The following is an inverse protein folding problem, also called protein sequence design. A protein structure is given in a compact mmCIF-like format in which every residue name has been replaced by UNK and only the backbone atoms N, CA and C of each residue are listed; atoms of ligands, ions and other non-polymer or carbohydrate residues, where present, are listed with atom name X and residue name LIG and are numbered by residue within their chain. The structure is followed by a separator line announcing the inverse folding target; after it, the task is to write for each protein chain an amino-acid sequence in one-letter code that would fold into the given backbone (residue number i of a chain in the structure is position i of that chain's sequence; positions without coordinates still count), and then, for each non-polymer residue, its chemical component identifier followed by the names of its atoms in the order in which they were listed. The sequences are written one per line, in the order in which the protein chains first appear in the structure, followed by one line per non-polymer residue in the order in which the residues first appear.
data_IF_472649429933
#
_entry.id   IF_472649429933
#
_cell.length_a   1.000
_cell.length_b   1.000
_cell.length_c   1.000
_cell.angle_alpha   90.00
_cell.angle_beta   90.00
_cell.angle_gamma   90.00
#
_symmetry.space_group_name_H-M   'P 1'
#
loop_
_entity.id
_entity.type
_entity.pdbx_description
1 polymer ?
#
# COMPACT_ATOMS: atom_id res chain seq x y z
N UNK A 1 49.79 -19.08 -2.07
CA UNK A 1 48.36 -19.58 -2.02
C UNK A 1 46.80 -19.18 -0.63
N UNK A 2 48.08 -18.72 0.48
CA UNK A 2 47.53 -18.40 1.08
C UNK A 2 46.07 -16.74 1.12
N UNK A 3 47.29 -15.75 0.26
CA UNK A 3 46.77 -14.19 0.36
C UNK A 3 45.58 -14.22 -0.63
N UNK A 4 45.40 -15.31 -1.58
CA UNK A 4 44.97 -14.98 -2.50
C UNK A 4 42.75 -15.65 -1.69
N UNK A 5 43.45 -16.90 -0.85
CA UNK A 5 41.75 -17.43 -0.27
C UNK A 5 41.50 -16.42 0.72
N UNK A 6 42.24 -15.54 1.30
CA UNK A 6 41.73 -14.41 2.35
C UNK A 6 41.22 -13.23 1.57
N UNK A 7 42.14 -12.55 0.33
CA UNK A 7 41.04 -11.76 -0.42
C UNK A 7 39.94 -12.19 -1.13
N UNK A 8 39.51 -13.51 -1.24
CA UNK A 8 38.54 -14.32 -1.27
C UNK A 8 37.23 -14.20 -0.17
N UNK A 9 37.85 -14.78 0.73
CA UNK A 9 36.74 -14.37 1.79
C UNK A 9 35.78 -12.55 2.12
N UNK A 10 37.18 -12.26 1.59
CA UNK A 10 37.19 -10.43 2.50
C UNK A 10 36.11 -10.24 0.94
N UNK A 11 35.82 -10.47 -0.28
CA UNK A 11 35.31 -10.11 -1.37
C UNK A 11 34.13 -11.14 -1.16
N UNK A 12 33.94 -12.26 -0.86
CA UNK A 12 32.36 -12.98 -0.46
C UNK A 12 31.61 -12.11 1.01
N UNK A 13 32.42 -11.52 2.04
CA UNK A 13 31.75 -10.99 2.95
C UNK A 13 31.50 -9.35 2.49
N UNK A 14 32.16 -8.75 1.52
CA UNK A 14 31.95 -7.47 1.42
C UNK A 14 30.69 -7.73 0.15
N UNK A 15 30.54 -8.39 -0.71
CA UNK A 15 29.27 -8.99 -1.25
C UNK A 15 28.30 -9.57 -0.14
N UNK A 16 28.13 -10.62 0.54
CA UNK A 16 27.16 -10.70 1.56
C UNK A 16 26.81 -9.63 2.39
N UNK A 17 27.55 -8.76 3.21
CA UNK A 17 27.08 -7.27 3.37
C UNK A 17 26.21 -6.75 2.37
N UNK A 18 26.12 -6.66 1.08
CA UNK A 18 26.10 -5.71 0.03
C UNK A 18 24.86 -6.29 -0.55
N UNK A 19 24.61 -7.69 -0.45
CA UNK A 19 23.21 -8.63 -0.56
C UNK A 19 22.00 -8.29 0.51
N UNK A 20 22.02 -7.90 1.77
CA UNK A 20 21.06 -7.12 2.83
C UNK A 20 20.16 -5.83 2.62
N UNK A 21 20.57 -4.88 1.75
CA UNK A 21 19.80 -4.29 1.73
C UNK A 21 19.29 -3.85 0.92
N UNK A 22 18.23 -4.60 0.07
CA UNK A 22 17.35 -3.92 -0.97
C UNK A 22 16.62 -3.68 -0.10
N UNK A 23 15.85 -3.34 -0.64
CA UNK A 23 14.17 -2.39 -0.02
C UNK A 23 12.78 -3.86 0.11
N UNK A 24 12.41 -3.94 0.77
CA UNK A 24 11.66 -5.27 0.72
C UNK A 24 10.10 -5.15 -0.29
N UNK A 25 10.32 -3.84 -0.13
CA UNK A 25 8.67 -3.72 -0.78
C UNK A 25 8.90 -3.21 -2.05
N UNK A 26 8.07 -3.85 -2.91
CA UNK A 26 8.29 -3.13 -4.34
C UNK A 26 6.65 -2.11 -4.28
N UNK A 27 6.67 -1.24 -5.35
CA UNK A 27 5.26 -1.17 -6.17
C UNK A 27 3.94 -1.74 -6.01
N UNK A 28 4.44 -2.88 -6.60
CA UNK A 28 3.75 -3.77 -6.50
C UNK A 28 3.20 -4.71 -5.51
N UNK A 29 3.84 -4.52 -4.52
CA UNK A 29 3.51 -5.17 -3.10
C UNK A 29 2.43 -4.28 -2.61
N UNK A 30 3.08 -2.82 -2.51
CA UNK A 30 1.81 -2.11 -2.13
C UNK A 30 0.61 -2.11 -2.65
N UNK A 31 0.27 -2.35 -3.82
CA UNK A 31 -0.96 -2.08 -4.51
C UNK A 31 -1.84 -4.01 -3.84
N UNK A 32 -0.80 -4.47 -3.32
CA UNK A 32 -1.42 -5.81 -3.01
C UNK A 32 -1.13 -6.33 -1.64
N UNK A 33 -1.07 -5.37 -0.92
CA UNK A 33 -1.03 -4.69 0.60
C UNK A 33 -2.50 -4.57 1.21
N UNK A 34 -3.10 -4.41 -0.15
CA UNK A 34 -4.83 -4.28 0.26
C UNK A 34 -5.81 -5.05 -1.09
N UNK A 35 -6.74 -5.99 -0.05
CA UNK A 35 -7.85 -6.44 -0.63
C UNK A 35 -9.13 -5.80 -0.16
N UNK A 36 -9.16 -4.97 -0.83
CA UNK A 36 -10.50 -4.34 -1.55
C UNK A 36 -12.15 -5.22 -1.03
N UNK A 37 -12.25 -6.69 -0.65
CA UNK A 37 -13.16 -7.94 -0.43
C UNK A 37 -12.92 -7.90 0.76
N UNK A 38 -11.48 -7.97 1.46
CA UNK A 38 -11.33 -8.51 2.31
C UNK A 38 -9.84 -7.84 3.07
N UNK A 39 -10.05 -6.35 3.46
CA UNK A 39 -9.03 -5.54 4.06
C UNK A 39 -8.32 -6.02 5.61
N UNK A 40 -8.76 -7.00 5.71
CA UNK A 40 -8.05 -7.61 6.63
C UNK A 40 -6.92 -8.28 6.51
N UNK A 41 -6.77 -9.19 5.31
CA UNK A 41 -5.64 -10.26 5.23
C UNK A 41 -4.53 -9.98 5.07
N UNK A 42 -3.58 -8.61 5.15
CA UNK A 42 -2.76 -8.03 4.97
C UNK A 42 -1.51 -9.25 4.50
N UNK A 43 -1.58 -10.35 3.57
CA UNK A 43 -1.47 -11.49 3.51
C UNK A 43 0.45 -11.22 2.93
N UNK A 44 0.03 -10.24 1.46
CA UNK A 44 1.51 -9.61 1.13
C UNK A 44 2.51 -9.11 2.28
N UNK A 45 2.27 -8.61 2.98
CA UNK A 45 3.10 -8.06 3.95
C UNK A 45 3.64 -9.07 5.00
N UNK A 46 2.99 -9.97 5.36
CA UNK A 46 3.21 -10.97 6.04
C UNK A 46 4.15 -12.04 5.82
N UNK A 47 3.72 -12.49 4.01
CA UNK A 47 4.41 -12.74 2.95
C UNK A 47 6.05 -12.79 3.03
N UNK A 48 6.41 -10.69 3.26
CA UNK A 48 7.04 -10.65 3.24
C UNK A 48 8.48 -10.46 4.15
N UNK A 49 7.55 -11.10 5.23
CA UNK A 49 8.29 -10.86 6.71
C UNK A 49 8.01 -10.30 7.43
N UNK A 50 7.39 -9.08 7.58
CA UNK A 50 6.52 -8.08 8.59
C UNK A 50 5.82 -8.32 9.45
N UNK A 51 5.70 -8.06 10.46
CA UNK A 51 4.93 -8.45 11.36
C UNK A 51 4.05 -7.73 11.95
N UNK A 52 2.70 -7.84 12.28
CA UNK A 52 1.76 -6.75 13.11
C UNK A 52 2.95 -6.06 14.02
N UNK A 53 2.97 -4.72 14.80
CA UNK A 53 3.45 -3.88 15.60
C UNK A 53 2.38 -3.51 16.49
N UNK A 54 1.09 -3.22 15.76
CA UNK A 54 0.03 -2.86 16.71
C UNK A 54 -1.28 -2.37 15.91
N UNK A 55 -1.75 -2.39 16.10
CA UNK A 55 -3.30 -2.17 15.43
C UNK A 55 -4.60 -0.67 16.08
N UNK A 56 -4.86 0.10 15.53
CA UNK A 56 -5.88 0.39 16.48
C UNK A 56 -6.77 0.90 15.32
N UNK A 57 -8.06 0.82 15.94
CA UNK A 57 -9.81 1.14 14.93
C UNK A 57 -10.20 2.68 16.00
N UNK A 58 -10.58 4.03 15.18
CA UNK A 58 -11.54 4.62 15.25
C UNK A 58 -12.07 4.98 14.70
N UNK A 59 -13.51 5.23 14.85
CA UNK A 59 -14.97 5.78 13.92
C UNK A 59 -14.83 5.05 12.77
N UNK A 60 -14.54 5.71 11.85
CA UNK A 60 -14.06 5.02 10.25
C UNK A 60 -12.62 4.67 9.85
N UNK A 61 -11.85 4.72 10.68
CA UNK A 61 -10.42 5.00 10.39
C UNK A 61 -9.61 3.67 11.16
N UNK A 62 -9.17 2.84 10.50
CA UNK A 62 -8.17 1.94 10.35
C UNK A 62 -7.36 1.89 10.58
N UNK A 63 -6.04 1.82 11.34
CA UNK A 63 -4.62 2.04 11.52
C UNK A 63 -3.59 0.38 12.00
N UNK A 64 -2.96 0.16 10.98
CA UNK A 64 -1.73 -0.47 11.35
C UNK A 64 -0.77 -0.64 11.05
N UNK A 65 -0.07 -1.12 11.95
CA UNK A 65 1.63 -1.12 11.71
C UNK A 65 2.54 -2.01 11.56
N UNK A 66 3.05 -2.16 11.37
CA UNK A 66 4.36 -3.30 10.65
C UNK A 66 5.51 -3.23 10.40
N UNK A 67 6.54 -4.05 11.37
CA UNK A 67 7.75 -3.34 11.25
C UNK A 67 8.13 -5.34 10.69
N UNK A 68 9.64 -4.57 10.19
CA UNK A 68 10.21 -6.14 9.86
C UNK A 68 11.56 -5.85 10.49
N UNK A 69 11.45 -6.91 11.25
CA UNK A 69 13.10 -6.74 12.10
C UNK A 69 14.30 -6.57 11.30
N UNK A 70 14.15 -7.57 10.78
CA UNK A 70 16.24 -7.55 10.02
C UNK A 70 16.52 -6.59 9.11
N UNK A 71 15.74 -5.69 8.17
CA UNK A 71 15.82 -4.33 7.29
C UNK A 71 15.38 -3.13 8.12
N UNK A 72 14.71 -3.32 9.50
CA UNK A 72 13.98 -2.49 10.28
C UNK A 72 13.09 -1.21 9.77
N UNK A 73 12.39 -1.82 8.19
CA UNK A 73 11.63 -1.37 7.33
C UNK A 73 10.16 -1.16 8.65
N UNK A 74 9.33 -0.25 8.58
CA UNK A 74 8.10 -0.05 9.28
C UNK A 74 7.23 0.33 7.90
N UNK A 75 5.93 -0.01 8.16
CA UNK A 75 4.96 0.02 6.96
C UNK A 75 3.98 0.60 8.25
N UNK A 76 3.15 1.52 7.73
CA UNK A 76 2.02 2.00 8.45
C UNK A 76 1.08 1.76 7.59
N UNK A 77 0.14 1.51 7.72
CA UNK A 77 -1.38 1.17 6.89
C UNK A 77 -2.27 1.89 7.24
N UNK A 78 -3.08 2.72 6.89
CA UNK A 78 -4.25 3.52 7.39
C UNK A 78 -5.49 3.26 6.16
N UNK A 79 -6.55 2.87 6.72
CA UNK A 79 -8.06 2.51 6.18
C UNK A 79 -8.75 3.60 6.75
N UNK A 80 -9.76 4.22 5.71
CA UNK A 80 -10.14 5.06 5.85
C UNK A 80 -11.62 4.76 5.27
N UNK A 81 -12.61 4.73 5.82
CA UNK A 81 -14.00 4.37 5.03
C UNK A 81 -15.06 5.59 5.01
N UNK A 82 -15.45 6.46 4.21
CA UNK A 82 -16.41 7.93 4.09
C UNK A 82 -17.81 7.27 4.44
N UNK A 83 -18.44 7.89 4.94
CA UNK A 83 -19.79 7.93 5.25
C UNK A 83 -20.49 7.30 4.00
N UNK A 84 -20.49 7.79 2.72
CA UNK A 84 -21.04 7.32 1.23
C UNK A 84 -20.15 5.74 1.15
N UNK A 85 -19.21 5.27 1.78
CA UNK A 85 -18.64 4.01 1.99
C UNK A 85 -17.28 4.11 0.70
N UNK A 86 -16.95 5.00 -0.07
CA UNK A 86 -15.74 5.23 -0.33
C UNK A 86 -14.66 5.08 0.42
N UNK A 87 -13.53 3.87 0.06
CA UNK A 87 -12.82 3.66 0.84
C UNK A 87 -11.00 3.85 0.21
N UNK A 88 -10.58 5.00 1.03
CA UNK A 88 -9.25 5.25 1.15
C UNK A 88 -8.10 4.36 2.06
N UNK A 89 -6.96 4.30 0.86
CA UNK A 89 -5.72 3.97 1.61
C UNK A 89 -4.89 4.48 1.55
N UNK A 90 -4.03 4.93 2.48
CA UNK A 90 -2.69 5.45 2.37
C UNK A 90 -1.85 4.34 3.15
N UNK A 91 -0.95 4.38 2.97
CA UNK A 91 0.84 3.45 3.26
C UNK A 91 2.12 4.48 3.23
N UNK A 92 1.99 4.60 5.03
CA UNK A 92 3.55 5.36 5.20
C UNK A 92 4.14 4.22 4.99
N UNK A 93 5.51 4.05 4.37
CA UNK A 93 6.51 3.06 4.11
C UNK A 93 8.25 3.62 4.43
N UNK A 94 8.23 3.66 5.78
CA UNK A 94 9.53 3.93 6.52
C UNK A 94 10.53 2.90 5.58
N UNK A 95 11.74 3.39 5.43
CA UNK A 95 13.26 2.82 4.56
C UNK A 95 14.07 3.42 5.66
N UNK A 96 14.99 2.53 6.06
CA UNK A 96 16.44 2.90 7.07
C UNK A 96 16.82 3.60 6.64
N UNK A 97 17.26 3.47 5.38
CA UNK A 97 18.42 4.07 4.61
C UNK A 97 18.09 4.86 3.28
N UNK A 98 19.07 6.08 3.18
CA UNK A 98 18.83 7.05 1.84
C UNK A 98 18.75 5.97 0.77
N UNK A 99 19.63 5.34 0.25
CA UNK A 99 19.86 4.15 -0.78
C UNK A 99 18.48 3.25 -0.92
N UNK A 100 18.25 2.80 0.15
CA UNK A 100 16.71 2.09 0.01
C UNK A 100 15.45 2.88 -0.79
N UNK A 101 15.50 4.33 -0.33
CA UNK A 101 14.87 5.40 -0.56
C UNK A 101 14.57 5.45 -2.06
N UNK A 102 16.33 5.93 -2.77
CA UNK A 102 16.31 6.28 -3.40
C UNK A 102 16.16 5.29 -4.88
N UNK A 103 16.06 3.68 -4.12
CA UNK A 103 15.87 2.97 -5.37
C UNK A 103 14.61 2.93 -5.47
N UNK A 104 14.10 3.08 -4.03
CA UNK A 104 12.31 2.40 -4.33
C UNK A 104 12.21 3.83 -5.36
N UNK A 105 11.86 5.38 -5.28
CA UNK A 105 12.17 6.74 -6.01
C UNK A 105 12.16 6.12 -7.36
N UNK A 106 13.14 5.63 -7.75
CA UNK A 106 13.71 5.24 -8.81
C UNK A 106 12.91 4.32 -9.43
N UNK A 107 11.91 3.24 -8.85
CA UNK A 107 11.77 2.38 -9.28
C UNK A 107 10.15 2.95 -10.01
N UNK A 108 9.52 4.13 -9.35
CA UNK A 108 8.21 4.35 -9.71
C UNK A 108 8.47 5.11 -11.26
N UNK A 109 9.30 5.20 -12.13
CA UNK A 109 8.79 5.60 -13.54
C UNK A 109 8.96 4.52 -14.27
N UNK A 110 9.54 2.96 -14.00
CA UNK A 110 9.07 1.75 -14.47
C UNK A 110 8.03 1.36 -14.18
N UNK A 111 6.98 2.01 -13.06
CA UNK A 111 5.68 1.68 -12.53
C UNK A 111 5.19 2.71 -13.71
N UNK A 112 5.31 3.49 -14.39
CA UNK A 112 4.65 4.54 -14.99
C UNK A 112 4.46 5.80 -14.85
N UNK A 113 4.43 5.97 -13.31
CA UNK A 113 4.51 7.15 -12.49
C UNK A 113 5.03 8.22 -13.40
N UNK A 114 4.54 9.80 -13.72
CA UNK A 114 4.76 10.66 -13.73
C UNK A 114 5.15 11.59 -12.42
N UNK A 115 6.19 12.31 -12.56
CA UNK A 115 6.58 13.25 -11.59
C UNK A 115 5.45 14.64 -11.65
N UNK A 116 4.76 15.15 -10.61
CA UNK A 116 4.12 16.40 -10.64
C UNK A 116 5.06 17.28 -9.75
N UNK A 117 5.63 18.33 -10.58
CA UNK A 117 6.41 19.39 -9.86
C UNK A 117 5.67 20.29 -8.90
N UNK A 118 4.50 20.71 -9.40
CA UNK A 118 3.37 21.32 -8.56
C UNK A 118 3.09 20.63 -7.59
N UNK A 119 2.79 19.86 -7.63
CA UNK A 119 2.08 18.76 -6.43
C UNK A 119 3.08 17.96 -5.54
N UNK A 120 4.51 18.06 -6.10
CA UNK A 120 5.48 17.33 -4.95
C UNK A 120 5.06 15.69 -4.88
N UNK A 121 4.70 15.29 -6.08
CA UNK A 121 4.45 13.88 -5.84
C UNK A 121 4.68 13.24 -7.49
N UNK A 122 4.76 12.01 -7.38
CA UNK A 122 4.69 11.03 -8.36
C UNK A 122 2.95 9.87 -8.65
N UNK A 123 2.64 10.42 -9.84
CA UNK A 123 1.11 10.02 -10.37
C UNK A 123 1.46 9.20 -11.28
N UNK A 124 0.06 7.88 -10.81
CA UNK A 124 -0.53 7.40 -11.84
C UNK A 124 -1.93 7.42 -11.78
N UNK A 125 -2.52 8.20 -12.95
CA UNK A 125 -3.88 8.01 -13.22
C UNK A 125 -4.17 6.53 -13.69
N UNK A 126 -5.71 6.26 -12.78
CA UNK A 126 -6.31 5.25 -13.82
C UNK A 126 -7.61 5.99 -14.25
N UNK A 127 -8.07 6.60 -13.71
CA UNK A 127 -9.32 6.97 -14.32
C UNK A 127 -9.41 8.85 -14.24
N UNK A 128 -9.86 9.23 -14.52
CA UNK A 128 -10.45 10.64 -14.07
C UNK A 128 -11.07 11.20 -12.96
N UNK A 129 -11.07 10.09 -12.01
CA UNK A 129 -11.50 10.17 -10.32
C UNK A 129 -10.62 9.47 -9.46
N UNK A 130 -9.93 8.31 -10.32
CA UNK A 130 -9.00 7.23 -9.40
C UNK A 130 -7.81 7.46 -10.00
N UNK A 131 -6.41 6.94 -8.83
CA UNK A 131 -5.18 6.85 -9.18
C UNK A 131 -4.66 6.49 -8.08
N UNK A 132 -3.50 6.22 -8.50
CA UNK A 132 -1.97 6.15 -7.44
C UNK A 132 -1.21 6.91 -7.43
N UNK A 133 -1.34 7.89 -5.92
CA UNK A 133 -0.09 8.74 -5.70
C UNK A 133 1.31 8.37 -4.89
N UNK A 134 2.41 8.87 -5.26
CA UNK A 134 3.50 8.24 -3.96
C UNK A 134 3.71 9.71 -3.66
N UNK A 135 4.10 10.11 -2.84
CA UNK A 135 4.33 11.69 -2.39
C UNK A 135 5.82 10.77 -1.45
N UNK A 136 7.04 11.78 -2.24
CA UNK A 136 8.23 11.57 -2.03
C UNK A 136 8.30 12.32 -0.38
N UNK A 137 8.54 11.77 0.76
CA UNK A 137 8.39 12.66 2.20
C UNK A 137 9.67 12.82 2.35
N UNK A 138 10.92 12.38 1.75
CA UNK A 138 12.40 12.34 2.38
C UNK A 138 12.51 12.17 3.38
N UNK A 139 13.13 12.71 4.41
CA UNK A 139 14.08 12.51 5.66
C UNK A 139 12.91 12.58 6.70
N UNK A 140 12.43 11.78 8.01
CA UNK A 140 11.32 12.28 8.41
C UNK A 140 12.04 11.38 9.94
N UNK A 141 11.30 11.59 10.91
CA UNK A 141 11.13 11.37 12.39
C UNK A 141 9.99 10.11 13.02
N UNK A 142 10.25 8.96 13.00
CA UNK A 142 9.51 7.83 13.49
C UNK A 142 10.08 7.47 14.91
N UNK A 143 9.01 7.54 15.99
CA UNK A 143 9.55 7.16 17.56
C UNK A 143 10.80 7.49 17.76
N UNK A 144 11.72 9.12 17.36
CA UNK A 144 12.95 9.52 17.63
C UNK A 144 13.95 9.40 16.93
N UNK A 145 13.75 8.36 16.04
CA UNK A 145 14.43 7.54 14.98
C UNK A 145 14.26 8.12 13.64
N UNK A 146 15.20 8.34 12.98
CA UNK A 146 15.79 8.55 11.67
C UNK A 146 14.78 8.10 10.72
N UNK A 147 14.35 7.90 9.58
CA UNK A 147 13.71 7.39 8.60
C UNK A 147 13.86 8.01 7.60
N UNK A 148 13.97 7.58 6.17
CA UNK A 148 13.30 8.01 4.48
C UNK A 148 12.05 7.89 4.66
N UNK A 149 11.15 8.19 4.84
CA UNK A 149 9.31 7.71 4.28
C UNK A 149 9.30 8.57 2.94
N UNK A 150 8.05 7.50 2.42
CA UNK A 150 7.46 7.68 1.44
C UNK A 150 5.64 7.50 2.14
N UNK A 151 4.80 8.15 1.23
CA UNK A 151 3.57 7.82 1.23
C UNK A 151 2.76 7.67 -0.04
N UNK A 152 2.52 5.97 -0.01
CA UNK A 152 1.32 5.71 -1.58
C UNK A 152 0.07 5.95 -0.65
N UNK A 153 -1.01 6.40 -1.52
CA UNK A 153 -2.40 6.44 -1.61
C UNK A 153 -3.10 6.40 -2.78
N UNK A 154 -3.85 5.46 -2.61
CA UNK A 154 -5.18 5.09 -3.64
C UNK A 154 -6.30 5.32 -3.43
N UNK A 155 -6.90 5.99 -4.40
CA UNK A 155 -8.24 6.04 -4.20
C UNK A 155 -8.77 5.64 -6.01
N UNK A 156 -10.07 4.82 -4.68
CA UNK A 156 -10.97 4.33 -5.88
C UNK A 156 -12.32 5.20 -5.77
N UNK A 157 -12.82 5.68 -6.67
CA UNK A 157 -13.98 6.66 -6.65
C UNK A 157 -15.20 5.45 -6.93
N UNK A 158 -16.39 5.78 -6.02
CA UNK A 158 -17.49 4.69 -6.05
C UNK A 158 -18.43 4.92 -7.59
N UNK A 159 -18.55 5.64 -7.89
CA UNK A 159 -19.32 6.83 -9.26
C UNK A 159 -19.03 5.64 -10.30
N UNK A 160 -17.78 4.58 -10.26
CA UNK A 160 -17.15 3.74 -11.37
C UNK A 160 -16.89 1.96 -10.73
N UNK A 161 -17.61 1.78 -9.61
CA UNK A 161 -16.94 0.54 -9.21
C UNK A 161 -18.84 -0.37 -8.81
N UNK A 162 -18.64 -1.41 -9.53
CA UNK A 162 -19.96 -1.66 -9.98
C UNK A 162 -20.62 -2.14 -8.54
N UNK A 163 -22.04 -2.93 -8.74
CA UNK A 163 -22.94 -3.48 -7.71
C UNK A 163 -21.87 -4.28 -7.19
N UNK A 164 -21.97 -4.97 -5.86
CA UNK A 164 -20.61 -5.33 -4.60
C UNK A 164 -21.35 -6.30 -4.66
N UNK A 165 -20.93 -7.69 -5.42
CA UNK A 165 -21.29 -8.99 -4.70
C UNK A 165 -21.45 -9.30 -3.41
N UNK A 166 -22.68 -9.13 -2.74
CA UNK A 166 -22.95 -9.38 -1.48
C UNK A 166 -23.93 -8.23 -0.32
N UNK A 167 -24.63 -7.22 -1.20
CA UNK A 167 -25.62 -6.28 -0.95
C UNK A 167 -26.57 -7.00 -2.42
N UNK A 168 -27.21 -7.81 -1.95
CA UNK A 168 -28.44 -7.73 -2.68
C UNK A 168 -29.66 -6.98 -1.66
N UNK A 169 -29.60 -6.16 -2.27
CA UNK A 169 -30.58 -5.30 -1.65
C UNK A 169 -32.12 -6.25 -2.06
N UNK A 170 -32.61 -6.91 -0.84
CA UNK A 170 -33.60 -7.40 -1.29
C UNK A 170 -34.90 -6.33 -0.93
N UNK A 171 -35.06 -5.55 -1.75
CA UNK A 171 -36.40 -5.31 -2.50
C UNK A 171 -36.68 -6.32 -2.64
N UNK A 172 -37.79 -6.54 -1.61
CA UNK A 172 -39.45 -7.04 -1.51
C UNK A 172 -39.89 -6.58 -2.99
N UNK A 173 -39.52 -6.49 -3.86
CA UNK A 173 -41.04 -6.09 -4.77
C UNK A 173 -42.47 -6.28 -4.24
N UNK A 174 -43.22 -5.32 -3.88
CA UNK A 174 -44.00 -5.96 -3.52
C UNK A 174 -44.94 -7.02 -4.24
N UNK A 175 -46.11 -7.53 -4.05
CA UNK A 175 -46.53 -8.60 -4.85
C UNK A 175 -47.72 -7.82 -5.66
N UNK A 176 -46.77 -7.95 -6.94
CA UNK A 176 -48.21 -7.38 -8.38
C UNK A 176 -49.43 -7.85 -7.63
N UNK A 177 -50.92 -7.45 -7.24
CA UNK A 177 -51.79 -7.80 -6.75
C UNK A 177 -52.41 -7.80 -8.37
N UNK A 178 -52.15 -8.90 -9.05
CA UNK A 178 -53.03 -9.09 -10.48
C UNK A 178 -54.79 -9.35 -9.93
N UNK A 179 -55.08 -8.24 -9.44
CA UNK A 179 -56.75 -8.03 -9.70
C UNK A 179 -57.07 -6.64 -9.32
N UNK A 180 -57.62 -5.90 -10.44
CA UNK A 180 -58.44 -5.20 -10.48
C UNK A 180 -58.49 -5.05 -12.28
N UNK A 181 -60.15 -5.47 -12.64
CA UNK A 181 -60.66 -5.10 -14.11
C UNK A 181 -60.30 -5.74 -15.57
N UNK A 182 -60.87 -6.47 -15.87
CA UNK A 182 -61.46 -6.60 -17.00
C UNK A 182 -62.55 -5.55 -17.22
N UNK A 183 -62.63 -5.21 -18.32
CA UNK A 183 -64.09 -4.41 -18.74
C UNK A 183 -65.24 -5.25 -19.29
N UNK A 184 -66.44 -5.61 -19.11
CA UNK A 184 -67.14 -6.24 -19.55
C UNK A 184 -67.33 -6.38 -20.92
#
# INVERSE_FOLDING_TARGET
MKIVKNSFYILIFMLSVTISFGQTLKVSDLRKAFNYYKPTEHKQLLSKGFKILNDTSSGNQKKINFIKSDTKEIVELIFTEDVEGGEYLSITYYLPSELTYNRFIATLTTYKFKYSKRNKRYQLPTSSYSGENVYPKGLTLNNEKKYYSLEYVSYIDKALSGPRPGLRNDIETPPINDSINRPK
#
